data_IF_478633765851
#
_entry.id   IF_478633765851
#
_cell.length_a   1.000
_cell.length_b   1.000
_cell.length_c   1.000
_cell.angle_alpha   90.00
_cell.angle_beta   90.00
_cell.angle_gamma   90.00
#
_symmetry.space_group_name_H-M   'P 1'
#
loop_
_entity.id
_entity.type
_entity.pdbx_description
1 polymer ?
#
# COMPACT_ATOMS: atom_id res chain seq x y z
N UNK A 1 -19.45 18.51 11.92
CA UNK A 1 -20.86 17.42 11.06
C UNK A 1 -20.35 16.81 9.51
N UNK A 2 -19.58 15.87 9.58
CA UNK A 2 -19.37 15.19 8.34
C UNK A 2 -20.48 14.17 7.73
N UNK A 3 -21.38 14.80 7.18
CA UNK A 3 -22.54 14.10 6.42
C UNK A 3 -22.63 13.88 5.15
N UNK A 4 -22.14 14.20 4.42
CA UNK A 4 -22.30 14.25 2.97
C UNK A 4 -21.42 13.11 2.15
N UNK A 5 -20.76 12.48 2.25
CA UNK A 5 -19.57 11.50 2.09
C UNK A 5 -20.06 10.41 1.32
N UNK A 6 -21.41 10.22 1.48
CA UNK A 6 -21.84 8.93 1.61
C UNK A 6 -22.45 8.18 0.30
N UNK A 7 -22.26 9.02 -1.14
CA UNK A 7 -22.85 8.46 -2.16
C UNK A 7 -21.92 8.64 -3.38
N UNK A 8 -21.22 9.99 -3.81
CA UNK A 8 -20.69 10.23 -4.25
C UNK A 8 -19.14 10.10 -4.36
N UNK A 9 -18.25 10.31 -5.48
CA UNK A 9 -16.56 10.43 -4.87
C UNK A 9 -16.96 11.98 -5.99
N UNK A 10 -15.77 12.94 -5.11
CA UNK A 10 -15.38 14.23 -5.50
C UNK A 10 -14.65 14.19 -7.24
N UNK A 11 -14.07 13.21 -7.19
CA UNK A 11 -13.64 13.10 -8.42
C UNK A 11 -15.28 12.93 -9.85
N UNK A 12 -15.98 11.90 -9.30
CA UNK A 12 -17.29 12.07 -10.50
C UNK A 12 -17.91 13.19 -10.14
N UNK A 13 -17.90 14.31 -8.83
CA UNK A 13 -18.58 15.18 -9.12
C UNK A 13 -18.58 16.49 -9.85
N UNK A 14 -17.15 16.56 -9.70
CA UNK A 14 -16.19 17.19 -11.03
C UNK A 14 -16.06 17.09 -12.08
N UNK A 15 -16.19 15.38 -12.20
CA UNK A 15 -16.48 14.44 -13.80
C UNK A 15 -14.89 15.05 -13.98
N UNK A 16 -14.13 14.38 -13.61
CA UNK A 16 -12.00 14.37 -13.69
C UNK A 16 -11.42 13.22 -13.12
N UNK A 17 -10.37 12.72 -13.71
CA UNK A 17 -9.54 12.17 -13.02
C UNK A 17 -9.33 11.81 -12.23
N UNK A 18 -8.83 11.07 -11.86
CA UNK A 18 -7.91 10.78 -10.45
C UNK A 18 -6.73 11.36 -10.13
N UNK A 19 -5.89 11.01 -11.77
CA UNK A 19 -4.69 11.71 -11.92
C UNK A 19 -4.62 13.33 -12.39
N UNK A 20 -5.75 13.77 -12.02
CA UNK A 20 -5.95 15.65 -12.03
C UNK A 20 -5.11 16.08 -11.63
N UNK A 21 -4.22 17.31 -12.48
CA UNK A 21 -3.56 18.11 -12.14
C UNK A 21 -4.38 19.29 -11.15
N UNK A 22 -4.13 19.94 -10.40
CA UNK A 22 -4.97 21.60 -9.38
C UNK A 22 -5.39 22.04 -10.58
N UNK A 23 -4.62 22.49 -11.59
CA UNK A 23 -5.26 23.68 -12.28
C UNK A 23 -6.36 22.53 -13.35
N UNK A 24 -6.58 21.77 -13.52
CA UNK A 24 -7.27 20.70 -14.36
C UNK A 24 -9.10 20.26 -13.40
N UNK A 25 -8.19 20.58 -11.80
CA UNK A 25 -9.58 20.86 -10.69
C UNK A 25 -10.19 21.83 -11.19
N UNK A 26 -9.43 23.00 -10.90
CA UNK A 26 -10.11 24.13 -10.76
C UNK A 26 -10.40 24.64 -12.09
N UNK A 27 -10.47 24.06 -13.33
CA UNK A 27 -11.15 24.08 -14.73
C UNK A 27 -12.71 23.53 -14.63
N UNK A 28 -12.24 22.63 -14.30
CA UNK A 28 -13.43 21.65 -13.92
C UNK A 28 -14.54 22.03 -12.84
N UNK A 29 -13.95 22.98 -11.59
CA UNK A 29 -14.98 23.09 -10.69
C UNK A 29 -15.63 24.19 -11.65
N UNK A 30 -15.11 25.03 -12.28
CA UNK A 30 -15.90 26.27 -12.97
C UNK A 30 -16.89 25.89 -13.73
N UNK A 31 -16.56 24.63 -15.09
CA UNK A 31 -17.44 24.29 -15.81
C UNK A 31 -18.61 23.37 -15.12
N UNK A 32 -18.58 23.04 -13.81
CA UNK A 32 -19.52 21.33 -12.70
C UNK A 32 -20.39 23.06 -12.18
N UNK A 33 -19.79 24.25 -11.76
CA UNK A 33 -20.75 25.26 -11.31
C UNK A 33 -21.63 25.92 -12.59
N UNK A 34 -21.25 25.99 -13.70
CA UNK A 34 -21.74 26.23 -15.16
C UNK A 34 -23.24 25.24 -14.88
N UNK A 35 -23.00 23.83 -15.00
CA UNK A 35 -23.36 22.49 -15.57
C UNK A 35 -24.85 22.54 -14.46
N UNK A 36 -24.09 22.65 -13.34
CA UNK A 36 -25.46 22.88 -12.24
C UNK A 36 -26.22 21.52 -12.05
N UNK A 37 -25.26 20.65 -12.30
CA UNK A 37 -25.99 18.70 -12.40
C UNK A 37 -25.88 17.97 -10.74
N UNK A 38 -24.81 18.94 -10.10
CA UNK A 38 -25.04 18.87 -8.20
C UNK A 38 -25.07 20.43 -7.79
N UNK A 39 -25.56 19.78 -6.46
CA UNK A 39 -25.89 21.38 -5.55
C UNK A 39 -24.67 22.15 -5.87
N UNK A 40 -24.67 23.09 -5.34
CA UNK A 40 -22.74 24.23 -5.34
C UNK A 40 -22.44 24.01 -4.15
N UNK A 41 -22.89 24.13 -2.97
CA UNK A 41 -22.20 23.57 -1.39
C UNK A 41 -21.65 22.24 -2.28
N UNK A 42 -21.96 21.05 -2.58
CA UNK A 42 -21.60 19.93 -3.16
C UNK A 42 -19.96 20.20 -3.80
N UNK A 43 -20.46 20.75 -5.07
CA UNK A 43 -19.53 21.35 -6.24
C UNK A 43 -18.32 22.12 -5.12
N UNK A 44 -18.70 23.32 -4.67
CA UNK A 44 -17.42 23.43 -3.56
C UNK A 44 -16.83 22.62 -2.85
N UNK A 45 -17.53 21.69 -1.74
CA UNK A 45 -16.89 20.66 -0.70
C UNK A 45 -16.14 20.04 -1.39
N UNK A 46 -16.29 19.57 -3.49
CA UNK A 46 -15.43 18.29 -3.98
C UNK A 46 -14.33 18.95 -4.06
N UNK A 47 -14.28 20.66 -4.85
CA UNK A 47 -12.89 21.07 -5.26
C UNK A 47 -12.06 21.54 -4.12
N UNK A 48 -12.94 21.76 -2.91
CA UNK A 48 -12.02 21.77 -1.13
C UNK A 48 -11.45 20.51 -0.89
N UNK A 49 -12.25 19.44 -1.14
CA UNK A 49 -11.76 18.61 -0.53
C UNK A 49 -10.69 17.75 -1.63
N UNK A 50 -10.50 17.94 -3.06
CA UNK A 50 -9.84 17.63 -3.94
C UNK A 50 -8.42 18.36 -3.99
N UNK A 51 -8.37 19.84 -3.31
CA UNK A 51 -7.31 20.70 -3.20
C UNK A 51 -6.18 20.04 -1.54
N UNK A 52 -7.25 19.82 -1.33
CA UNK A 52 -6.71 19.37 0.33
C UNK A 52 -5.66 18.00 0.15
N UNK A 53 -5.29 17.44 0.69
CA UNK A 53 -3.87 16.52 0.63
C UNK A 53 -4.41 15.00 0.88
N UNK A 54 -4.60 15.43 2.42
CA UNK A 54 -5.41 14.14 3.29
C UNK A 54 -7.01 14.06 3.01
N UNK A 55 -7.48 14.96 2.43
CA UNK A 55 -8.93 14.30 2.09
C UNK A 55 -8.85 13.62 0.36
N UNK A 56 -7.94 14.05 -0.55
CA UNK A 56 -7.91 13.66 -1.96
C UNK A 56 -7.31 12.72 -1.82
N UNK A 57 -6.51 11.88 -0.65
CA UNK A 57 -5.82 10.43 -0.49
C UNK A 57 -7.32 9.64 -0.03
N UNK A 58 -8.00 10.37 0.79
CA UNK A 58 -8.68 9.75 1.56
C UNK A 58 -10.28 9.43 -0.24
N UNK A 59 -10.03 9.91 -0.79
CA UNK A 59 -11.60 10.14 -1.94
C UNK A 59 -10.84 9.08 -3.01
N UNK A 60 -9.30 9.26 -3.55
CA UNK A 60 -8.50 8.17 -4.24
C UNK A 60 -8.43 6.83 -3.51
N UNK A 61 -8.59 6.53 -2.35
CA UNK A 61 -8.58 5.15 -1.89
C UNK A 61 -9.50 4.65 -1.90
N UNK A 62 -11.21 5.20 -1.41
CA UNK A 62 -12.61 5.33 -1.32
C UNK A 62 -13.11 5.18 -2.54
N UNK A 63 -12.46 5.52 -3.84
CA UNK A 63 -12.94 5.61 -5.22
C UNK A 63 -12.83 3.87 -5.44
N UNK A 64 -14.40 3.11 -6.02
CA UNK A 64 -14.73 1.83 -5.97
C UNK A 64 -13.88 1.50 -7.74
N UNK A 65 -12.87 0.85 -7.07
CA UNK A 65 -11.82 0.70 -8.44
C UNK A 65 -11.70 -1.16 -8.56
N UNK A 66 -12.48 -1.54 -8.03
CA UNK A 66 -12.91 -3.22 -7.85
C UNK A 66 -12.78 -3.49 -9.54
N UNK A 67 -12.05 -3.87 -9.92
CA UNK A 67 -12.83 -4.33 -11.35
C UNK A 67 -13.49 -5.96 -10.87
N UNK A 68 -14.53 -6.27 -11.92
CA UNK A 68 -15.65 -7.03 -11.70
C UNK A 68 -14.56 -8.07 -11.18
N UNK A 69 -15.35 -8.92 -9.91
CA UNK A 69 -14.57 -9.93 -9.53
C UNK A 69 -14.44 -11.06 -10.16
N UNK A 70 -13.43 -11.27 -11.15
CA UNK A 70 -13.22 -12.76 -12.30
C UNK A 70 -13.28 -13.24 -10.81
N UNK A 71 -13.91 -14.75 -10.74
CA UNK A 71 -14.40 -15.97 -10.06
C UNK A 71 -12.72 -16.47 -10.52
N UNK A 72 -11.87 -16.59 -9.28
CA UNK A 72 -10.92 -17.99 -9.95
C UNK A 72 -11.32 -19.00 -10.22
N UNK A 73 -10.85 -19.27 -11.59
CA UNK A 73 -10.88 -20.52 -12.05
C UNK A 73 -10.47 -22.14 -11.03
N UNK A 74 -10.77 -22.68 -10.76
CA UNK A 74 -10.01 -24.24 -10.02
C UNK A 74 -8.82 -24.00 -10.83
N UNK A 75 -7.87 -24.37 -10.00
CA UNK A 75 -6.37 -24.37 -10.60
C UNK A 75 -6.33 -26.21 -10.58
N UNK A 76 -5.45 -26.54 -11.18
CA UNK A 76 -4.86 -28.29 -11.25
C UNK A 76 -4.74 -28.09 -10.41
N UNK A 77 -4.95 -29.30 -9.27
CA UNK A 77 -4.49 -29.73 -8.03
C UNK A 77 -3.83 -30.96 -8.28
N UNK A 78 -3.48 -31.29 -9.47
CA UNK A 78 -1.96 -32.55 -9.86
C UNK A 78 -0.81 -32.58 -8.87
N UNK A 79 -0.53 -31.55 -9.09
CA UNK A 79 0.80 -31.58 -8.31
C UNK A 79 0.98 -31.87 -6.77
N UNK A 80 -0.44 -31.92 -6.34
CA UNK A 80 0.04 -31.95 -4.68
C UNK A 80 -0.40 -33.80 -4.46
N UNK A 81 -0.89 -34.75 -6.06
CA UNK A 81 -1.04 -36.23 -5.49
C UNK A 81 0.18 -36.83 -5.74
N UNK A 82 1.20 -35.80 -6.01
CA UNK A 82 2.65 -36.42 -5.80
C UNK A 82 3.13 -36.71 -4.60
N UNK A 83 3.86 -38.11 -4.01
CA UNK A 83 4.14 -38.28 -2.90
C UNK A 83 5.44 -37.30 -2.05
N UNK A 84 5.11 -37.41 -0.87
CA UNK A 84 5.72 -36.20 -0.48
C UNK A 84 7.17 -36.59 -0.42
N UNK A 85 7.96 -35.43 -1.09
CA UNK A 85 9.55 -36.33 -1.27
C UNK A 85 10.34 -36.37 -0.23
N UNK A 86 11.38 -37.25 0.09
CA UNK A 86 11.74 -37.26 1.42
C UNK A 86 12.94 -36.46 1.20
N UNK A 87 13.05 -35.89 1.94
CA UNK A 87 13.64 -34.92 2.55
C UNK A 87 15.28 -35.69 3.03
N UNK A 88 16.38 -35.59 2.15
CA UNK A 88 17.50 -36.32 2.05
C UNK A 88 18.29 -35.04 3.22
N UNK A 89 18.73 -35.23 3.91
CA UNK A 89 19.69 -34.60 5.19
C UNK A 89 20.87 -34.66 5.00
N UNK A 90 21.64 -33.72 4.73
CA UNK A 90 23.13 -33.18 3.70
C UNK A 90 23.41 -33.69 5.37
N UNK A 91 24.37 -34.36 5.77
CA UNK A 91 25.11 -35.11 7.15
C UNK A 91 26.57 -34.19 7.07
N UNK A 92 26.88 -33.23 6.53
CA UNK A 92 28.14 -32.07 6.40
C UNK A 92 27.19 -30.44 7.34
N UNK A 93 25.86 -31.29 7.37
CA UNK A 93 25.38 -29.64 8.40
C UNK A 93 25.47 -30.66 9.63
N UNK A 94 25.05 -31.73 9.87
CA UNK A 94 24.98 -32.33 11.55
C UNK A 94 25.36 -31.31 12.73
N UNK A 95 26.76 -30.93 12.28
CA UNK A 95 27.91 -30.77 13.45
C UNK A 95 27.60 -28.92 13.14
N UNK A 96 27.06 -28.18 12.26
CA UNK A 96 26.99 -26.85 12.18
C UNK A 96 27.16 -26.02 13.61
N UNK A 97 26.78 -26.42 14.44
CA UNK A 97 26.85 -25.95 16.24
C UNK A 97 28.03 -25.98 16.62
N UNK A 98 28.48 -26.87 16.45
CA UNK A 98 30.08 -27.38 17.28
C UNK A 98 31.07 -26.37 16.32
N UNK A 99 30.61 -26.09 14.89
CA UNK A 99 31.77 -25.23 14.06
C UNK A 99 31.69 -23.93 14.11
N UNK A 100 30.03 -23.42 14.45
CA UNK A 100 29.89 -22.42 14.90
C UNK A 100 30.67 -21.52 16.37
N UNK A 101 30.37 -23.11 17.36
CA UNK A 101 31.51 -22.58 18.65
C UNK A 101 32.47 -22.06 18.29
N UNK A 102 33.65 -23.24 17.33
CA UNK A 102 34.83 -23.49 17.09
C UNK A 102 35.30 -21.81 16.56
N UNK A 103 34.75 -21.67 15.56
CA UNK A 103 34.62 -20.01 15.05
C UNK A 103 34.76 -19.11 16.08
N UNK A 104 35.08 -19.03 16.77
CA UNK A 104 35.18 -18.01 18.49
C UNK A 104 35.94 -17.17 17.37
N UNK A 105 35.84 -16.68 16.80
CA UNK A 105 36.35 -14.75 16.36
C UNK A 105 35.24 -14.26 16.32
N UNK A 106 33.79 -14.43 15.23
CA UNK A 106 32.67 -12.97 14.92
C UNK A 106 32.23 -12.48 16.24
N UNK A 107 31.96 -13.47 17.38
CA UNK A 107 31.74 -12.74 18.64
C UNK A 107 31.75 -11.44 19.20
N UNK A 108 33.82 -11.19 19.23
CA UNK A 108 34.46 -10.69 19.39
C UNK A 108 34.84 -9.23 18.88
N UNK A 109 34.20 -9.85 17.29
CA UNK A 109 34.39 -8.19 16.23
C UNK A 109 32.78 -7.85 16.83
N UNK A 110 31.60 -8.35 17.12
CA UNK A 110 30.20 -7.76 17.17
C UNK A 110 30.30 -7.27 18.89
N UNK A 111 31.00 -7.47 19.85
CA UNK A 111 30.89 -7.31 20.65
C UNK A 111 31.52 -5.85 21.02
N UNK A 112 32.78 -6.06 19.87
CA UNK A 112 33.59 -4.48 19.85
C UNK A 112 32.95 -3.71 18.88
N UNK A 113 32.38 -3.67 18.18
CA UNK A 113 31.14 -3.07 17.39
C UNK A 113 30.19 -2.64 18.33
N UNK A 114 29.62 -3.35 18.78
CA UNK A 114 28.95 -2.86 19.94
C UNK A 114 29.32 -1.77 20.83
N UNK A 115 30.24 -2.12 21.48
CA UNK A 115 30.55 -1.32 22.40
C UNK A 115 31.49 0.51 21.96
N UNK A 116 31.58 0.05 20.51
CA UNK A 116 32.03 1.41 19.89
C UNK A 116 30.57 2.24 19.19
N UNK A 117 29.39 1.55 19.26
CA UNK A 117 28.25 1.98 19.04
C UNK A 117 27.81 2.55 19.97
N UNK A 118 28.32 1.86 21.08
CA UNK A 118 27.35 2.61 22.54
C UNK A 118 28.33 3.91 22.94
N UNK A 119 29.53 3.92 22.90
CA UNK A 119 30.54 5.37 22.84
C UNK A 119 30.57 6.14 22.74
N UNK A 120 29.96 5.91 20.68
CA UNK A 120 29.65 7.24 20.05
C UNK A 120 28.17 8.22 20.02
N UNK A 121 26.89 7.10 20.87
CA UNK A 121 25.84 8.14 21.17
C UNK A 121 25.55 9.28 21.85
N UNK A 122 26.80 9.87 22.83
CA UNK A 122 26.53 10.81 23.15
C UNK A 122 27.09 12.45 22.78
#
# INVERSE_FOLDING_TARGET
>A
MFNHLLTTNPYDILEVSNSASNTEITKAFTLAMKRKKYALDLIAQARKSLLNQEDRLIADYLRPHLVTVKRFKAQDTSLLEKPVQTLDYLSQFDNLEEVISASGDEGKIDQKLGQNLWQNIK
#
